data_IF_167883480958
#
_entry.id   IF_167883480958
#
_cell.length_a   1.000
_cell.length_b   1.000
_cell.length_c   1.000
_cell.angle_alpha   90.00
_cell.angle_beta   90.00
_cell.angle_gamma   90.00
#
_symmetry.space_group_name_H-M   'P 1'
#
loop_
_entity.id
_entity.type
_entity.pdbx_description
1 polymer ?
#
# COMPACT_ATOMS: atom_id res chain seq x y z
N UNK A 1 10.15 9.24 -7.23
CA UNK A 1 8.44 9.45 -6.96
C UNK A 1 7.43 8.33 -6.80
N UNK A 2 7.61 7.94 -5.16
CA UNK A 2 7.00 6.67 -5.29
C UNK A 2 5.43 7.58 -4.73
N UNK A 3 4.77 6.42 -6.36
CA UNK A 3 3.13 7.13 -6.38
C UNK A 3 2.56 6.54 -5.09
N UNK A 4 2.33 6.59 -4.30
CA UNK A 4 1.44 5.83 -3.45
C UNK A 4 0.08 5.97 -3.55
N UNK A 5 -1.31 5.53 -3.28
CA UNK A 5 -2.75 5.61 -3.75
C UNK A 5 -3.02 7.02 -3.36
N UNK A 6 -2.59 7.02 -2.28
CA UNK A 6 -3.52 8.73 -1.49
C UNK A 6 -2.72 9.82 -2.69
N UNK A 7 -1.59 9.78 -3.16
CA UNK A 7 -1.12 10.66 -4.85
C UNK A 7 -1.70 10.12 -5.44
N UNK A 8 -1.74 9.41 -5.72
CA UNK A 8 -2.69 8.38 -7.19
C UNK A 8 -3.75 9.17 -7.31
N UNK A 9 -4.61 9.25 -5.96
CA UNK A 9 -5.99 9.35 -6.10
C UNK A 9 -6.22 10.94 -6.32
N UNK A 10 -5.24 11.70 -4.88
CA UNK A 10 -5.38 12.98 -5.42
C UNK A 10 -5.28 13.55 -6.67
N UNK A 11 -4.39 13.04 -7.34
CA UNK A 11 -3.81 13.45 -8.45
C UNK A 11 -5.11 13.25 -9.58
N UNK A 12 -5.92 12.61 -9.39
CA UNK A 12 -6.88 11.76 -10.35
C UNK A 12 -8.39 12.82 -9.92
N UNK A 13 -8.39 13.15 -8.84
CA UNK A 13 -9.67 13.83 -8.09
C UNK A 13 -8.81 15.31 -9.34
N UNK A 14 -7.86 16.12 -8.75
CA UNK A 14 -7.38 17.08 -9.08
C UNK A 14 -7.56 17.47 -10.89
N UNK A 15 -7.06 16.16 -11.47
CA UNK A 15 -7.39 16.31 -12.83
C UNK A 15 -8.75 16.11 -13.19
N UNK A 16 -9.71 15.54 -12.60
CA UNK A 16 -11.19 15.50 -12.67
C UNK A 16 -12.01 16.53 -12.46
N UNK A 17 -11.65 17.39 -11.51
CA UNK A 17 -12.49 18.09 -10.90
C UNK A 17 -11.77 19.78 -11.65
N UNK A 18 -10.32 20.02 -12.07
CA UNK A 18 -10.26 21.06 -12.47
C UNK A 18 -9.98 21.32 -13.59
N UNK A 19 -9.66 20.00 -14.03
CA UNK A 19 -9.57 19.97 -15.97
C UNK A 19 -10.45 19.20 -16.55
N UNK A 20 -10.88 18.27 -16.76
CA UNK A 20 -12.01 17.51 -17.24
C UNK A 20 -13.40 17.37 -17.02
N UNK A 21 -13.60 17.93 -16.02
CA UNK A 21 -14.85 18.13 -15.84
C UNK A 21 -15.50 19.34 -16.39
N UNK A 22 -14.45 20.75 -16.00
CA UNK A 22 -15.03 22.18 -16.45
C UNK A 22 -14.70 21.96 -18.39
N UNK A 23 -13.80 20.96 -18.52
CA UNK A 23 -14.10 20.92 -20.43
C UNK A 23 -15.37 19.95 -20.79
N UNK A 24 -15.85 19.73 -20.19
CA UNK A 24 -17.09 18.79 -20.92
C UNK A 24 -18.14 19.62 -20.97
N UNK A 25 -18.93 19.64 -22.08
CA UNK A 25 -19.74 20.45 -22.36
C UNK A 25 -20.83 20.87 -21.29
N UNK A 26 -21.61 21.99 -21.37
CA UNK A 26 -22.27 21.70 -20.44
C UNK A 26 -23.82 21.53 -20.77
N UNK A 27 -24.25 20.99 -22.16
CA UNK A 27 -25.22 20.75 -22.60
C UNK A 27 -25.42 19.05 -22.42
N UNK A 28 -24.45 18.23 -22.36
CA UNK A 28 -23.93 17.00 -21.63
C UNK A 28 -24.29 16.85 -20.07
N UNK A 29 -25.37 16.90 -19.72
CA UNK A 29 -25.71 16.94 -18.52
C UNK A 29 -25.22 15.80 -17.52
N UNK A 30 -25.51 14.57 -18.26
CA UNK A 30 -25.29 12.82 -17.80
C UNK A 30 -23.69 12.66 -18.40
N UNK A 31 -22.83 13.63 -18.79
CA UNK A 31 -21.17 13.32 -18.48
C UNK A 31 -21.14 14.18 -17.13
N UNK A 32 -21.47 15.32 -17.09
CA UNK A 32 -21.06 15.85 -16.23
C UNK A 32 -21.44 15.18 -14.55
N UNK A 33 -22.94 14.35 -14.62
CA UNK A 33 -22.99 13.71 -13.20
C UNK A 33 -22.40 12.69 -13.32
N UNK A 34 -22.22 11.54 -14.20
CA UNK A 34 -21.21 10.65 -13.93
C UNK A 34 -19.90 10.75 -14.26
N UNK A 35 -19.11 12.03 -14.20
CA UNK A 35 -18.00 12.37 -14.13
C UNK A 35 -17.74 13.26 -12.30
N UNK A 36 -19.29 13.92 -12.10
CA UNK A 36 -19.09 13.74 -10.70
C UNK A 36 -19.26 12.59 -9.48
N UNK A 37 -19.91 11.77 -9.84
CA UNK A 37 -19.88 10.46 -9.53
C UNK A 37 -18.27 9.65 -9.17
N UNK A 38 -17.84 9.53 -10.19
CA UNK A 38 -16.50 9.07 -10.10
C UNK A 38 -15.28 10.20 -9.17
N UNK A 39 -15.26 11.09 -9.15
CA UNK A 39 -14.85 12.19 -8.49
C UNK A 39 -15.10 11.41 -6.56
N UNK A 40 -16.88 11.58 -6.81
CA UNK A 40 -17.35 11.31 -5.37
C UNK A 40 -16.96 9.94 -5.04
N UNK A 41 -16.64 9.05 -5.67
CA UNK A 41 -15.93 7.37 -5.37
C UNK A 41 -14.22 7.73 -5.06
N UNK A 42 -14.05 8.41 -5.77
CA UNK A 42 -12.38 8.65 -5.74
C UNK A 42 -12.36 9.31 -3.94
N UNK A 43 -13.02 10.45 -3.53
CA UNK A 43 -12.95 10.39 -2.68
C UNK A 43 -13.56 9.60 -1.12
N UNK A 44 -14.18 8.82 -1.68
CA UNK A 44 -14.71 7.67 -0.76
C UNK A 44 -13.40 6.39 -0.57
N UNK A 45 -12.89 6.02 -1.72
CA UNK A 45 -11.67 5.36 -1.83
C UNK A 45 -10.37 6.26 -0.93
N UNK A 46 -10.03 7.23 -0.81
CA UNK A 46 -9.39 8.20 -0.40
C UNK A 46 -9.20 7.73 1.13
N UNK A 47 -10.73 7.85 1.41
CA UNK A 47 -11.07 7.80 3.20
C UNK A 47 -11.08 6.39 3.38
N UNK A 48 -11.48 5.79 2.58
CA UNK A 48 -10.83 4.30 3.03
C UNK A 48 -10.08 3.47 3.08
N UNK A 49 -8.56 3.39 2.08
CA UNK A 49 -7.38 3.33 2.11
C UNK A 49 -6.83 2.90 3.35
N UNK A 50 -6.84 4.17 4.28
CA UNK A 50 -5.89 4.11 5.69
C UNK A 50 -6.76 2.92 6.87
N UNK A 51 -7.73 2.46 6.06
CA UNK A 51 -8.67 1.98 7.04
C UNK A 51 -8.87 0.46 6.49
N UNK A 52 -8.75 -0.37 5.36
CA UNK A 52 -9.10 -1.07 5.01
C UNK A 52 -8.28 -2.06 5.71
N UNK A 53 -7.22 -2.16 5.70
CA UNK A 53 -5.92 -3.13 6.01
C UNK A 53 -6.62 -3.22 7.95
N UNK A 54 -7.48 -2.37 8.62
CA UNK A 54 -7.50 -3.32 9.76
C UNK A 54 -8.96 -3.90 9.64
N UNK A 55 -10.03 -3.27 8.97
CA UNK A 55 -11.05 -3.69 8.61
C UNK A 55 -11.18 -5.50 8.23
N UNK A 56 -9.56 -5.69 7.20
CA UNK A 56 -10.05 -6.92 6.94
C UNK A 56 -9.33 -7.86 8.15
N UNK A 57 -8.43 -7.21 9.00
CA UNK A 57 -7.51 -7.89 9.89
C UNK A 57 -8.88 -8.13 10.80
N UNK A 58 -9.69 -7.08 11.15
CA UNK A 58 -11.16 -7.09 11.87
C UNK A 58 -12.07 -8.30 11.27
N UNK A 59 -12.45 -8.43 10.64
CA UNK A 59 -13.13 -9.57 9.35
C UNK A 59 -12.46 -10.48 9.93
N UNK A 60 -11.27 -10.95 9.44
CA UNK A 60 -10.67 -12.12 9.50
C UNK A 60 -10.66 -13.24 11.33
N UNK A 61 -10.15 -12.01 12.14
CA UNK A 61 -10.31 -12.14 13.50
C UNK A 61 -11.79 -12.55 13.76
N UNK A 62 -12.80 -11.81 13.46
CA UNK A 62 -14.13 -12.81 13.57
C UNK A 62 -14.58 -13.95 12.80
N UNK A 63 -14.11 -13.95 11.87
CA UNK A 63 -14.76 -15.71 10.84
C UNK A 63 -13.89 -16.34 12.23
N UNK A 64 -12.37 -16.16 12.41
CA UNK A 64 -11.51 -17.20 13.63
C UNK A 64 -12.39 -17.80 14.59
N UNK A 65 -13.04 -16.54 15.29
CA UNK A 65 -13.78 -16.48 16.43
C UNK A 65 -14.83 -17.44 16.48
N UNK A 66 -15.30 -17.00 15.55
CA UNK A 66 -17.21 -17.23 14.40
C UNK A 66 -16.56 -19.24 14.82
N UNK A 67 -15.47 -19.35 13.65
CA UNK A 67 -15.08 -20.85 13.37
C UNK A 67 -14.92 -21.58 14.39
N UNK A 68 -13.91 -21.11 15.83
CA UNK A 68 -13.58 -21.14 17.02
C UNK A 68 -15.28 -22.39 17.89
N UNK A 69 -16.22 -21.18 17.59
CA UNK A 69 -17.34 -21.67 18.60
C UNK A 69 -18.32 -22.31 17.85
N UNK A 70 -18.00 -22.62 16.45
CA UNK A 70 -19.07 -23.44 15.36
C UNK A 70 -18.16 -25.05 15.52
N UNK A 71 -16.95 -24.74 15.89
CA UNK A 71 -16.25 -26.28 16.18
C UNK A 71 -16.82 -26.97 17.77
N UNK A 72 -17.66 -26.49 18.85
CA UNK A 72 -17.64 -26.90 19.74
C UNK A 72 -19.18 -27.91 19.47
N UNK A 73 -19.76 -27.66 18.29
CA UNK A 73 -21.00 -27.93 17.55
C UNK A 73 -21.09 -30.15 17.60
N UNK A 74 -22.00 -30.60 18.69
CA UNK A 74 -21.65 -31.86 18.79
C UNK A 74 -22.48 -32.51 17.64
N UNK A 75 -21.88 -32.64 16.17
CA UNK A 75 -22.27 -32.93 15.49
C UNK A 75 -22.61 -34.37 15.49
N UNK A 76 -23.39 -35.17 14.65
CA UNK A 76 -23.59 -36.93 15.04
C UNK A 76 -23.56 -37.41 13.42
N UNK A 77 -24.26 -36.44 12.28
CA UNK A 77 -23.97 -36.84 10.87
C UNK A 77 -22.72 -36.66 10.26
N UNK A 78 -22.56 -37.85 9.62
CA UNK A 78 -21.36 -37.89 8.68
C UNK A 78 -20.57 -36.47 7.78
N UNK A 79 -21.87 -35.82 7.05
CA UNK A 79 -21.20 -34.69 6.06
C UNK A 79 -21.27 -33.08 7.01
N UNK A 80 -22.26 -33.25 8.32
CA UNK A 80 -21.52 -31.74 9.24
C UNK A 80 -20.04 -32.29 9.29
N UNK A 81 -20.12 -33.39 9.95
CA UNK A 81 -18.75 -33.55 10.66
C UNK A 81 -17.33 -33.47 9.78
N UNK A 82 -17.63 -33.95 8.57
CA UNK A 82 -16.30 -33.70 7.39
C UNK A 82 -16.40 -31.74 7.30
N UNK A 83 -17.20 -31.43 7.15
CA UNK A 83 -17.70 -29.71 6.85
C UNK A 83 -16.84 -29.36 8.45
N UNK A 84 -17.03 -29.68 9.28
CA UNK A 84 -16.67 -28.84 10.61
C UNK A 84 -14.80 -28.76 10.93
N UNK A 85 -14.78 -30.33 9.95
CA UNK A 85 -13.31 -30.51 9.95
C UNK A 85 -12.30 -29.42 8.91
N UNK A 86 -12.87 -29.15 7.66
CA UNK A 86 -12.74 -28.60 6.99
C UNK A 86 -12.64 -26.79 7.35
N UNK A 87 -13.53 -26.53 8.34
CA UNK A 87 -13.65 -25.13 9.06
C UNK A 87 -12.53 -25.30 9.70
N UNK A 88 -12.39 -26.25 10.27
CA UNK A 88 -11.12 -26.48 11.50
C UNK A 88 -9.59 -25.97 10.72
N UNK A 89 -9.25 -26.96 9.52
CA UNK A 89 -8.44 -26.66 8.75
C UNK A 89 -8.15 -25.29 8.32
N UNK A 90 -9.22 -24.46 7.88
CA UNK A 90 -9.41 -23.29 7.26
C UNK A 90 -9.07 -22.78 8.49
N UNK A 91 -9.96 -22.47 9.87
CA UNK A 91 -9.00 -21.90 10.79
C UNK A 91 -7.93 -21.54 11.53
N UNK A 92 -7.40 -22.69 11.35
CA UNK A 92 -5.97 -22.89 11.68
C UNK A 92 -4.94 -21.98 10.80
N UNK A 93 -5.40 -22.25 9.07
CA UNK A 93 -4.66 -21.50 8.37
C UNK A 93 -4.72 -19.82 8.22
N UNK A 94 -6.19 -19.40 8.72
CA UNK A 94 -6.74 -18.02 9.25
C UNK A 94 -5.92 -17.39 10.47
N UNK A 95 -5.65 -18.09 11.48
CA UNK A 95 -5.23 -17.90 12.49
C UNK A 95 -3.31 -17.83 12.54
N UNK A 96 -3.06 -18.03 11.34
CA UNK A 96 -1.46 -17.89 11.32
C UNK A 96 -1.16 -16.85 10.46
N UNK A 97 -1.92 -16.28 9.51
CA UNK A 97 -2.34 -15.26 8.60
C UNK A 97 -2.53 -13.80 9.71
N UNK A 98 -3.86 -13.90 10.62
CA UNK A 98 -3.84 -13.12 11.67
C UNK A 98 -2.37 -13.07 12.67
N UNK A 99 -1.46 -13.89 13.00
CA UNK A 99 -0.43 -13.72 14.19
C UNK A 99 0.42 -12.54 13.20
N UNK A 100 0.62 -12.99 11.87
CA UNK A 100 1.50 -11.94 10.93
C UNK A 100 1.34 -10.58 10.67
N UNK A 101 -0.32 -10.42 10.74
CA UNK A 101 -0.68 -9.30 10.95
C UNK A 101 -0.25 -7.82 11.78
N UNK A 102 1.28 -8.10 12.54
CA UNK A 102 1.64 -7.72 13.64
C UNK A 102 1.65 -5.75 13.77
N UNK A 103 2.06 -5.08 12.68
CA UNK A 103 1.97 -3.64 12.75
C UNK A 103 0.87 -3.30 11.20
N UNK A 104 0.39 -2.00 11.76
CA UNK A 104 -0.30 -1.82 10.67
C UNK A 104 0.45 -0.75 9.55
N UNK A 105 0.08 -0.75 8.50
CA UNK A 105 0.46 -0.30 7.57
C UNK A 105 0.78 1.39 7.11
N UNK A 106 -0.10 2.21 8.23
CA UNK A 106 0.56 3.59 8.85
C UNK A 106 1.43 3.40 9.84
N UNK A 107 1.75 2.59 10.54
CA UNK A 107 2.71 2.46 11.75
C UNK A 107 4.00 2.51 10.79
N UNK A 108 3.71 1.35 10.32
CA UNK A 108 5.33 0.96 8.73
C UNK A 108 5.83 2.21 8.16
N UNK A 109 4.55 2.88 7.67
CA UNK A 109 4.81 3.95 6.86
C UNK A 109 4.97 5.18 7.67
N UNK A 110 4.81 5.05 8.88
CA UNK A 110 5.23 6.48 9.87
C UNK A 110 6.62 6.01 10.21
N UNK A 111 7.32 5.28 10.71
CA UNK A 111 8.74 4.42 10.92
C UNK A 111 9.88 4.42 9.46
N UNK A 112 9.20 4.64 8.18
CA UNK A 112 9.90 4.71 7.31
C UNK A 112 10.30 5.82 7.19
N UNK A 113 9.23 7.15 7.88
CA UNK A 113 9.57 8.62 7.59
C UNK A 113 10.12 9.35 8.50
N UNK A 114 10.12 8.62 9.85
CA UNK A 114 11.41 8.70 10.89
C UNK A 114 12.67 8.48 10.65
N UNK A 115 12.76 6.93 9.79
CA UNK A 115 14.23 6.78 9.42
C UNK A 115 14.68 7.69 8.68
N UNK A 116 13.72 7.95 7.82
CA UNK A 116 14.35 9.09 6.64
C UNK A 116 14.68 10.34 7.11
N UNK A 117 14.11 10.91 8.00
CA UNK A 117 14.41 11.98 9.12
C UNK A 117 15.60 11.58 9.42
N UNK A 118 15.81 10.63 10.31
CA UNK A 118 17.18 10.57 11.03
C UNK A 118 18.42 10.23 10.19
N UNK A 119 17.84 9.96 9.30
CA UNK A 119 19.30 9.76 8.50
C UNK A 119 19.54 11.06 7.45
N UNK A 120 18.44 11.79 7.30
CA UNK A 120 18.87 12.86 7.41
C UNK A 120 19.58 14.13 8.00
N UNK A 121 19.14 14.54 9.38
CA UNK A 121 19.50 14.34 10.31
C UNK A 121 21.35 14.34 10.38
N UNK A 122 21.68 12.96 10.23
CA UNK A 122 22.94 12.27 10.41
C UNK A 122 23.85 13.28 9.25
N UNK A 123 23.30 13.20 8.13
CA UNK A 123 23.77 14.08 7.10
C UNK A 123 24.49 15.74 7.75
N UNK A 124 22.87 16.51 7.99
CA UNK A 124 23.10 17.20 8.58
C UNK A 124 24.54 17.75 9.39
N UNK A 125 24.76 16.73 10.43
CA UNK A 125 25.38 16.53 11.63
C UNK A 125 27.28 16.46 11.39
N UNK A 126 27.20 15.37 10.50
CA UNK A 126 28.56 14.64 9.62
C UNK A 126 28.96 16.12 8.97
N UNK A 127 28.20 17.01 8.25
CA UNK A 127 28.39 18.36 7.39
C UNK A 127 29.26 19.22 8.17
N UNK A 128 28.20 19.62 9.24
CA UNK A 128 28.54 20.39 10.43
C UNK A 128 29.86 20.10 11.05
N UNK A 129 30.35 18.87 11.47
CA UNK A 129 30.93 18.69 12.38
C UNK A 129 32.13 17.12 12.40
N UNK A 130 31.63 16.65 10.94
CA UNK A 130 32.47 15.28 10.67
C UNK A 130 33.99 15.72 9.95
N UNK A 131 35.11 14.80 10.03
CA UNK A 131 35.75 14.53 8.93
C UNK A 131 35.59 14.83 7.48
N UNK A 132 36.65 14.87 6.32
CA UNK A 132 36.44 14.48 5.10
C UNK A 132 36.06 13.03 4.65
N UNK A 133 36.48 12.27 5.46
CA UNK A 133 36.69 10.45 5.28
C UNK A 133 35.19 9.82 5.98
N UNK A 134 34.58 11.24 6.84
CA UNK A 134 33.07 10.24 7.36
C UNK A 134 32.32 10.80 6.33
N UNK A 135 31.93 12.26 5.72
CA UNK A 135 31.45 12.74 4.82
C UNK A 135 31.36 11.64 3.23
N UNK A 136 32.29 11.51 2.94
CA UNK A 136 32.95 10.70 1.52
C UNK A 136 32.31 8.89 2.03
N UNK A 137 32.04 8.64 3.64
CA UNK A 137 31.33 7.31 3.44
C UNK A 137 30.35 7.49 3.63
N UNK A 138 29.54 8.14 4.61
CA UNK A 138 28.15 8.90 4.09
C UNK A 138 27.39 8.72 2.99
N UNK A 139 27.93 9.75 1.89
CA UNK A 139 27.78 10.02 0.34
C UNK A 139 27.92 8.57 0.05
N UNK A 140 28.65 8.05 -0.16
CA UNK A 140 28.91 6.61 -0.81
C UNK A 140 27.52 5.52 -0.45
N UNK A 141 26.97 6.00 1.03
CA UNK A 141 26.41 4.81 1.45
C UNK A 141 25.12 5.16 1.25
N UNK A 142 25.01 6.88 1.26
CA UNK A 142 23.32 7.27 0.14
C UNK A 142 23.32 6.70 -0.63
N UNK A 143 24.40 7.33 -1.65
CA UNK A 143 24.42 7.27 -3.14
C UNK A 143 23.73 5.78 -3.39
N UNK A 144 24.26 5.09 -3.12
CA UNK A 144 24.66 3.58 -3.00
C UNK A 144 22.39 2.90 -2.92
N UNK A 145 22.13 3.29 -1.39
CA UNK A 145 20.94 3.38 -1.15
C UNK A 145 19.92 3.98 -2.29
N UNK A 146 19.97 5.33 -2.40
CA UNK A 146 18.91 6.18 -3.50
C UNK A 146 19.15 5.74 -4.33
N UNK A 147 20.09 5.00 -5.42
CA UNK A 147 20.26 4.25 -6.80
C UNK A 147 19.42 3.17 -6.58
N UNK A 148 19.70 2.19 -5.63
CA UNK A 148 18.42 0.98 -5.36
C UNK A 148 16.81 1.60 -5.76
N UNK A 149 16.77 2.47 -4.53
CA UNK A 149 15.25 2.66 -4.64
C UNK A 149 14.61 3.53 -5.62
N UNK A 150 15.99 4.26 -6.60
CA UNK A 150 15.74 5.23 -7.78
C UNK A 150 15.28 4.06 -8.47
N UNK A 151 15.78 2.97 -8.73
CA UNK A 151 15.07 1.37 -9.99
C UNK A 151 13.90 1.36 -9.27
N UNK A 152 13.62 0.92 -8.11
CA UNK A 152 12.51 0.65 -7.48
C UNK A 152 11.34 1.54 -7.62
N UNK A 153 11.17 3.20 -7.67
CA UNK A 153 10.72 3.94 -8.28
C UNK A 153 10.31 4.00 -9.16
N UNK A 154 11.03 3.89 -10.45
CA UNK A 154 10.84 3.57 -11.76
C UNK A 154 10.17 2.23 -12.34
N UNK A 155 10.68 0.66 -11.43
CA UNK A 155 10.04 0.12 -11.69
C UNK A 155 8.42 0.38 -11.45
N UNK A 156 7.89 0.65 -10.70
CA UNK A 156 6.67 0.78 -10.01
C UNK A 156 6.00 1.78 -10.96
N UNK A 157 7.02 2.47 -11.71
CA UNK A 157 6.11 3.62 -13.08
C UNK A 157 5.83 3.11 -14.56
N UNK A 158 6.37 1.91 -14.30
CA UNK A 158 6.36 1.38 -15.82
C UNK A 158 5.50 0.55 -16.52
N UNK A 159 3.91 0.80 -15.71
CA UNK A 159 2.48 0.47 -16.51
C UNK A 159 2.28 1.56 -16.99
N UNK A 160 2.86 3.36 -16.98
CA UNK A 160 2.90 4.68 -17.65
C UNK A 160 3.46 4.77 -18.34
N UNK A 161 4.80 3.55 -19.26
CA UNK A 161 4.77 3.86 -20.39
C UNK A 161 5.66 5.06 -21.06
N UNK A 162 6.02 6.05 -19.34
CA UNK A 162 6.90 7.30 -19.80
C UNK A 162 8.24 6.68 -20.26
N UNK A 163 9.07 5.51 -20.04
CA UNK A 163 10.00 5.43 -20.75
C UNK A 163 10.02 4.05 -21.68
N UNK A 164 11.20 4.71 -22.40
CA UNK A 164 11.05 3.55 -23.81
C UNK A 164 11.48 1.86 -23.30
N UNK A 165 11.37 1.07 -24.32
CA UNK A 165 11.36 -0.12 -24.18
C UNK A 165 12.93 -0.71 -24.01
N UNK A 166 14.00 0.15 -24.32
CA UNK A 166 15.41 -0.19 -24.36
C UNK A 166 15.64 0.80 -22.71
N UNK A 167 15.03 1.40 -22.37
CA UNK A 167 15.37 2.12 -20.98
C UNK A 167 14.68 1.51 -19.39
N UNK A 168 13.65 0.85 -20.02
CA UNK A 168 12.68 0.20 -18.71
C UNK A 168 13.30 -0.53 -17.68
N UNK A 169 13.28 -0.43 -16.63
CA UNK A 169 13.50 -1.35 -15.70
C UNK A 169 12.81 -2.29 -15.65
N UNK A 170 13.50 -3.23 -14.59
CA UNK A 170 12.83 -4.40 -14.36
C UNK A 170 11.20 -4.98 -13.91
N UNK A 171 10.69 -5.56 -13.76
CA UNK A 171 9.36 -5.48 -13.19
C UNK A 171 9.69 -5.39 -11.56
N UNK A 172 8.97 -4.71 -10.90
CA UNK A 172 8.52 -4.60 -9.46
C UNK A 172 8.66 -5.75 -8.52
N UNK A 173 8.11 -7.09 -8.90
CA UNK A 173 8.37 -8.10 -8.34
C UNK A 173 9.55 -8.68 -7.96
N UNK A 174 10.64 -8.39 -9.02
CA UNK A 174 11.75 -8.57 -9.01
C UNK A 174 12.45 -7.94 -8.16
N UNK A 175 12.38 -6.80 -7.97
CA UNK A 175 12.66 -5.95 -6.86
C UNK A 175 12.37 -5.72 -5.30
N UNK A 176 11.77 -6.96 -5.59
CA UNK A 176 10.60 -6.61 -3.61
C UNK A 176 10.99 -8.29 -3.46
N UNK A 177 12.73 -8.38 -2.62
CA UNK A 177 12.49 -9.59 -1.77
C UNK A 177 11.08 -10.70 -1.47
#
# INVERSE_FOLDING_TARGET
MQMRPEIQIRSMIKALTEVVIPAVSSDNKLAVEQAQLVVGMLKLMQAQIPLQFRFDVDELKRLVDTAGTLAALDAVDGGTLAALGEVAAARDRAADVLGRCGADPGELHAAIMEMRASLCALVDACAAGGSADEREHIESVLLAMSEAQLLRDRALMKPQCWESAASAPPDIEALLD
#
